data_IF_800828618085
#
_entry.id   IF_800828618085
#
_cell.length_a   1.000
_cell.length_b   1.000
_cell.length_c   1.000
_cell.angle_alpha   90.00
_cell.angle_beta   90.00
_cell.angle_gamma   90.00
#
_symmetry.space_group_name_H-M   'P 1'
#
loop_
_entity.id
_entity.type
_entity.pdbx_description
1 polymer ?
#
# COMPACT_ATOMS: atom_id res chain seq x y z
N UNK A 1 -20.12 16.39 16.97
CA UNK A 1 -20.54 15.66 15.16
C UNK A 1 -19.37 16.34 14.35
N UNK A 2 -18.66 15.77 14.21
CA UNK A 2 -17.37 15.43 13.41
C UNK A 2 -17.48 16.12 12.03
N UNK A 3 -16.49 16.49 11.78
CA UNK A 3 -16.56 17.46 9.93
C UNK A 3 -15.60 17.16 9.38
N UNK A 4 -15.73 16.07 8.23
CA UNK A 4 -15.02 15.64 7.27
C UNK A 4 -15.42 16.63 5.72
N UNK A 5 -14.04 16.57 5.16
CA UNK A 5 -13.82 17.14 3.59
C UNK A 5 -13.21 16.31 2.39
N UNK A 6 -13.90 16.65 1.69
CA UNK A 6 -13.15 15.45 0.58
C UNK A 6 -12.27 16.99 -0.57
N UNK A 7 -11.28 16.27 -0.16
CA UNK A 7 -10.63 17.37 -1.29
C UNK A 7 -9.99 16.72 -2.92
N UNK A 8 -10.89 15.30 -3.25
CA UNK A 8 -11.11 14.83 -4.24
C UNK A 8 -12.41 14.14 -3.95
N UNK A 9 -13.19 13.84 -5.38
CA UNK A 9 -14.09 12.91 -5.69
C UNK A 9 -13.32 11.55 -4.77
N UNK A 10 -14.45 11.18 -3.72
CA UNK A 10 -14.37 9.88 -2.73
C UNK A 10 -15.75 9.06 -2.98
N UNK A 11 -15.54 7.85 -3.46
CA UNK A 11 -16.51 6.72 -3.31
C UNK A 11 -17.47 6.89 -2.57
N UNK A 12 -18.89 6.88 -3.03
CA UNK A 12 -20.13 7.18 -2.16
C UNK A 12 -20.11 5.82 -1.49
N UNK A 13 -19.54 4.40 -1.39
CA UNK A 13 -19.72 3.73 -0.80
C UNK A 13 -18.91 3.80 0.29
N UNK A 14 -17.87 3.86 0.15
CA UNK A 14 -17.01 4.82 1.16
C UNK A 14 -17.26 5.48 2.06
N UNK A 15 -18.02 6.93 1.66
CA UNK A 15 -18.77 8.06 2.35
C UNK A 15 -19.89 7.55 2.95
N UNK A 16 -20.72 6.52 2.59
CA UNK A 16 -21.84 5.68 3.43
C UNK A 16 -22.10 5.46 4.08
N UNK A 17 -20.49 4.79 5.08
CA UNK A 17 -20.09 4.21 5.56
C UNK A 17 -19.92 5.40 7.54
N UNK A 18 -20.03 6.45 7.01
CA UNK A 18 -20.11 7.41 8.22
C UNK A 18 -21.45 7.35 9.18
N UNK A 19 -21.56 7.74 10.17
CA UNK A 19 -22.44 7.27 11.12
C UNK A 19 -23.31 8.69 10.94
N UNK A 20 -24.47 9.20 11.68
CA UNK A 20 -25.21 10.39 11.70
C UNK A 20 -24.09 11.70 12.63
N UNK A 21 -23.22 10.89 13.50
CA UNK A 21 -22.25 11.94 14.25
C UNK A 21 -20.95 12.09 13.25
N UNK A 22 -21.25 12.12 11.76
CA UNK A 22 -20.33 12.74 11.03
C UNK A 22 -20.97 13.99 10.05
N UNK A 23 -20.38 14.82 9.28
CA UNK A 23 -20.82 16.02 8.51
C UNK A 23 -19.82 16.21 7.63
N UNK A 24 -20.45 16.30 5.82
CA UNK A 24 -19.71 17.02 5.46
C UNK A 24 -19.72 18.36 5.20
N UNK A 25 -18.41 18.95 5.13
CA UNK A 25 -18.02 20.72 5.12
C UNK A 25 -17.90 20.52 3.86
N UNK A 26 -17.97 21.92 3.06
CA UNK A 26 -16.94 22.53 1.83
C UNK A 26 -16.01 23.57 2.75
N UNK A 27 -15.81 23.43 4.10
CA UNK A 27 -14.75 24.56 4.22
C UNK A 27 -13.72 23.99 5.03
N UNK A 28 -12.43 23.40 4.72
CA UNK A 28 -11.26 22.74 4.88
C UNK A 28 -11.13 23.45 6.50
N UNK A 29 -11.07 24.23 6.88
CA UNK A 29 -11.01 25.36 7.77
C UNK A 29 -11.86 24.92 9.36
N UNK A 30 -12.68 24.00 9.12
CA UNK A 30 -14.02 23.57 10.01
C UNK A 30 -13.63 21.81 9.90
N UNK A 31 -12.99 21.08 9.14
CA UNK A 31 -12.66 20.05 8.73
C UNK A 31 -11.57 19.50 10.15
N UNK A 32 -12.23 18.34 10.74
CA UNK A 32 -11.59 17.66 11.50
C UNK A 32 -10.90 16.42 10.90
N UNK A 33 -11.33 15.89 9.61
CA UNK A 33 -10.57 15.02 8.91
C UNK A 33 -10.70 15.47 7.67
N UNK A 34 -9.63 14.85 6.48
CA UNK A 34 -9.60 14.99 4.91
C UNK A 34 -9.63 13.71 4.56
N UNK A 35 -10.76 13.88 3.59
CA UNK A 35 -10.04 12.35 2.74
C UNK A 35 -10.19 12.74 1.14
N UNK A 36 -8.81 12.16 0.95
CA UNK A 36 -8.06 12.84 -0.41
C UNK A 36 -7.65 10.77 -1.10
N UNK A 37 -7.78 11.33 -2.60
CA UNK A 37 -7.30 10.16 -3.45
C UNK A 37 -5.89 10.75 -4.16
N UNK A 38 -5.97 11.87 -5.53
CA UNK A 38 -4.74 12.00 -5.86
C UNK A 38 -4.59 13.46 -5.75
N UNK A 39 -5.31 14.93 -5.02
CA UNK A 39 -5.10 16.11 -5.09
C UNK A 39 -3.51 16.01 -4.12
N UNK A 40 -2.55 17.21 -4.07
CA UNK A 40 -1.47 17.12 -3.66
C UNK A 40 -1.54 18.16 -2.39
N UNK A 41 -1.28 17.88 -1.51
CA UNK A 41 -1.78 18.45 -0.11
C UNK A 41 -0.04 19.31 0.00
N UNK A 42 0.86 19.40 -0.44
CA UNK A 42 2.25 20.34 -0.40
C UNK A 42 1.95 21.41 0.02
N UNK A 43 1.51 22.42 -1.00
CA UNK A 43 1.09 23.84 -1.06
C UNK A 43 0.26 23.98 -0.04
N UNK A 44 -0.75 22.92 0.76
CA UNK A 44 -1.84 23.67 1.63
C UNK A 44 -1.37 23.68 2.86
N UNK A 45 -2.55 24.98 3.76
CA UNK A 45 -2.17 24.96 4.83
C UNK A 45 -3.13 24.12 5.68
N UNK A 46 -2.88 23.55 6.58
CA UNK A 46 -3.65 22.55 7.46
C UNK A 46 -3.51 23.35 8.76
N UNK A 47 -5.04 23.34 8.96
CA UNK A 47 -5.90 24.07 9.89
C UNK A 47 -5.53 23.22 11.29
N UNK A 48 -5.79 24.34 12.29
CA UNK A 48 -5.35 23.83 13.45
C UNK A 48 -7.27 22.80 14.03
N UNK A 49 -7.80 22.82 13.29
CA UNK A 49 -8.73 22.00 13.69
C UNK A 49 -8.38 20.26 12.79
N UNK A 50 -7.72 20.21 11.97
CA UNK A 50 -7.55 18.73 11.39
C UNK A 50 -7.05 18.23 12.31
N UNK A 51 -7.56 16.89 12.17
CA UNK A 51 -7.10 15.63 13.32
C UNK A 51 -6.16 14.58 12.38
N UNK A 52 -7.25 13.87 11.23
CA UNK A 52 -6.49 13.45 10.40
C UNK A 52 -6.78 13.67 8.68
N UNK A 53 -5.69 12.77 8.24
CA UNK A 53 -5.90 12.99 6.59
C UNK A 53 -5.80 11.53 6.48
N UNK A 54 -7.11 10.80 5.77
CA UNK A 54 -7.15 9.50 5.18
C UNK A 54 -7.06 9.33 3.65
N UNK A 55 -5.66 9.04 2.99
CA UNK A 55 -6.02 8.23 1.64
C UNK A 55 -6.92 7.51 1.20
N UNK A 56 -7.52 7.32 0.35
CA UNK A 56 -7.98 6.18 -0.43
C UNK A 56 -7.72 5.78 -1.61
N UNK A 57 -5.85 4.96 -1.10
CA UNK A 57 -4.95 4.71 -1.78
C UNK A 57 -3.85 4.09 -0.87
N UNK A 58 -2.89 3.12 -1.57
CA UNK A 58 -1.99 2.65 -0.82
C UNK A 58 -0.44 4.02 -0.76
N UNK A 59 -0.59 4.76 -1.65
CA UNK A 59 1.06 5.86 -1.53
C UNK A 59 0.26 7.07 -1.02
N UNK A 60 1.40 7.47 -0.72
CA UNK A 60 1.38 9.24 -0.18
C UNK A 60 1.89 9.95 -0.69
N UNK A 61 2.61 9.96 -1.63
CA UNK A 61 3.60 10.97 -2.36
C UNK A 61 2.56 12.24 -2.11
N UNK A 62 1.71 12.51 -2.62
CA UNK A 62 1.14 13.65 -2.11
C UNK A 62 0.35 14.36 -0.86
N UNK A 63 1.23 14.09 -0.11
CA UNK A 63 0.73 14.58 1.53
C UNK A 63 2.19 14.97 2.20
N UNK A 64 2.19 15.80 2.76
CA UNK A 64 3.52 16.36 3.71
C UNK A 64 3.33 15.48 4.92
N UNK A 65 3.99 14.88 4.60
CA UNK A 65 3.59 13.62 5.74
C UNK A 65 4.51 14.13 7.18
N UNK A 66 5.38 14.74 7.27
CA UNK A 66 6.78 15.46 8.03
C UNK A 66 5.75 16.92 8.66
N UNK A 67 5.51 17.23 8.11
CA UNK A 67 4.21 18.86 8.43
C UNK A 67 3.00 18.56 9.15
N UNK A 68 2.52 17.20 8.72
CA UNK A 68 1.12 16.67 9.34
C UNK A 68 1.89 16.33 10.68
N UNK A 69 2.63 15.07 11.01
CA UNK A 69 3.27 14.61 11.90
C UNK A 69 4.03 15.98 13.18
N UNK A 70 4.42 17.16 12.45
CA UNK A 70 4.86 18.49 13.60
C UNK A 70 3.32 18.81 13.94
N UNK A 71 2.61 18.68 13.21
CA UNK A 71 0.89 19.60 13.64
C UNK A 71 0.44 18.09 14.40
N UNK A 72 0.55 17.26 14.70
CA UNK A 72 -0.04 15.87 15.52
C UNK A 72 -1.39 15.74 14.32
N UNK A 73 -1.45 15.67 13.16
CA UNK A 73 -2.11 15.25 12.34
C UNK A 73 -1.54 13.48 11.50
N UNK A 74 -2.88 12.86 12.06
CA UNK A 74 -2.36 11.41 11.63
C UNK A 74 -2.53 11.45 10.05
N UNK A 75 -1.82 10.43 9.26
CA UNK A 75 -2.06 10.00 7.90
C UNK A 75 -2.40 8.74 7.80
N UNK A 76 -3.57 8.90 7.41
CA UNK A 76 -3.44 7.07 7.06
C UNK A 76 -3.47 7.18 5.97
N UNK A 77 -2.94 5.42 5.27
CA UNK A 77 -3.31 5.15 3.96
C UNK A 77 -4.53 3.63 3.85
N UNK A 78 -4.99 3.14 2.73
CA UNK A 78 -5.53 1.41 2.70
C UNK A 78 -4.53 0.97 2.40
N UNK A 79 -3.79 -0.13 2.84
CA UNK A 79 -2.98 -1.20 2.76
C UNK A 79 -3.68 -2.52 2.32
N UNK A 80 -3.20 -2.75 1.05
CA UNK A 80 -4.53 -3.82 0.80
C UNK A 80 -6.19 -3.62 0.21
N UNK A 81 -6.46 -2.56 0.59
CA UNK A 81 -7.90 -2.13 -0.23
C UNK A 81 -7.92 -2.86 -1.61
N UNK A 82 -6.81 -2.65 -2.79
CA UNK A 82 -7.18 -2.37 -3.87
C UNK A 82 -6.10 -4.07 -4.18
N UNK A 83 -5.76 -4.74 -3.36
CA UNK A 83 -5.02 -6.06 -3.77
C UNK A 83 -5.48 -6.83 -4.33
N UNK A 84 -6.94 -7.02 -4.43
CA UNK A 84 -7.78 -7.99 -5.72
C UNK A 84 -7.47 -7.23 -6.89
N UNK A 85 -7.70 -6.18 -7.17
CA UNK A 85 -7.67 -5.59 -8.68
C UNK A 85 -6.39 -5.61 -9.12
N UNK A 86 -4.98 -5.63 -8.39
CA UNK A 86 -3.68 -5.86 -8.33
C UNK A 86 -3.33 -6.86 -8.93
N UNK A 87 -4.04 -7.90 -7.95
CA UNK A 87 -3.65 -9.46 -8.55
C UNK A 87 -4.28 -10.05 -9.52
N UNK A 88 -5.49 -9.66 -10.12
CA UNK A 88 -6.23 -9.54 -11.20
C UNK A 88 -5.57 -9.12 -12.55
N UNK A 89 -4.72 -7.83 -12.38
CA UNK A 89 -3.71 -7.71 -13.60
C UNK A 89 -2.47 -8.29 -13.70
N UNK A 90 -1.84 -8.45 -12.25
CA UNK A 90 -0.74 -9.89 -12.52
C UNK A 90 -1.05 -11.10 -12.94
N UNK A 91 -2.21 -11.45 -13.32
CA UNK A 91 -2.53 -12.60 -13.93
C UNK A 91 -2.95 -12.14 -15.48
N UNK A 92 -3.59 -10.97 -15.74
CA UNK A 92 -3.59 -10.60 -17.02
C UNK A 92 -1.89 -10.68 -17.67
N UNK A 93 -1.13 -9.73 -16.83
CA UNK A 93 0.20 -9.55 -17.52
C UNK A 93 1.12 -10.88 -17.84
N UNK A 94 0.95 -11.80 -17.09
CA UNK A 94 1.26 -13.06 -16.75
C UNK A 94 0.84 -13.93 -18.10
N UNK A 95 -0.24 -13.92 -18.35
CA UNK A 95 -1.22 -14.19 -20.00
C UNK A 95 -0.72 -13.76 -21.31
N UNK A 96 -0.29 -12.32 -20.83
CA UNK A 96 0.08 -11.38 -22.36
C UNK A 96 1.46 -11.72 -22.55
N UNK A 97 2.15 -12.11 -21.02
CA UNK A 97 3.49 -12.55 -21.51
C UNK A 97 3.90 -13.77 -21.81
N UNK A 98 3.18 -14.52 -21.56
CA UNK A 98 3.00 -16.45 -22.02
C UNK A 98 2.99 -16.57 -22.89
N UNK A 99 2.19 -15.90 -24.05
CA UNK A 99 1.67 -15.45 -25.53
C UNK A 99 1.74 -14.69 -25.71
N UNK A 100 2.50 -14.07 -26.97
CA UNK A 100 2.13 -13.13 -27.60
C UNK A 100 1.15 -12.51 -28.08
N UNK A 101 0.02 -11.86 -27.30
CA UNK A 101 -1.75 -11.93 -27.47
C UNK A 101 -1.62 -10.58 -28.28
N UNK A 102 -0.77 -9.68 -27.75
CA UNK A 102 -0.53 -8.16 -28.07
C UNK A 102 -0.35 -8.01 -29.36
N UNK A 103 1.16 -8.50 -30.13
CA UNK A 103 1.53 -8.63 -31.05
C UNK A 103 0.53 -9.27 -31.89
N UNK A 104 -0.14 -10.63 -31.43
CA UNK A 104 -1.12 -10.99 -32.57
C UNK A 104 -2.30 -10.21 -32.59
N UNK A 105 -2.81 -9.15 -31.57
CA UNK A 105 -3.86 -8.21 -31.59
C UNK A 105 -3.46 -7.29 -32.72
N UNK A 106 -2.43 -6.72 -32.89
CA UNK A 106 -1.73 -5.88 -33.79
C UNK A 106 -1.82 -5.89 -34.91
N UNK A 107 -1.08 -7.46 -35.15
CA UNK A 107 -1.14 -7.78 -36.54
C UNK A 107 -2.17 -7.78 -37.30
N UNK A 108 -3.45 -8.89 -36.40
CA UNK A 108 -4.99 -8.33 -36.88
C UNK A 108 -5.03 -7.37 -37.34
N UNK A 109 -4.99 -5.86 -36.29
CA UNK A 109 -5.13 -4.67 -36.92
C UNK A 109 -4.40 -4.11 -38.04
N UNK A 110 -3.00 -4.31 -38.34
CA UNK A 110 -2.69 -4.17 -39.31
C UNK A 110 -3.01 -5.30 -40.66
N UNK A 111 -3.31 -5.79 -40.37
CA UNK A 111 -4.31 -6.72 -42.03
C UNK A 111 -5.58 -6.66 -41.96
N UNK A 112 -5.73 -5.80 -41.41
CA UNK A 112 -7.81 -5.70 -41.46
C UNK A 112 -8.04 -5.55 -43.07
N UNK A 113 -7.56 -5.06 -43.60
CA UNK A 113 -8.02 -4.85 -45.15
C UNK A 113 -7.77 -5.82 -46.31
N UNK A 114 -6.90 -7.35 -45.18
CA UNK A 114 -7.02 -8.79 -46.25
C UNK A 114 -8.15 -9.17 -46.37
N UNK A 115 -9.06 -9.30 -47.48
CA UNK A 115 -9.96 -10.26 -47.61
C UNK A 115 -9.76 -11.79 -47.17
N UNK A 116 -8.41 -12.18 -47.34
CA UNK A 116 -7.75 -13.37 -46.99
C UNK A 116 -7.32 -13.83 -45.35
N UNK A 117 -7.77 -13.09 -44.54
CA UNK A 117 -7.42 -13.00 -43.38
C UNK A 117 -7.32 -13.66 -42.43
N UNK A 118 -8.32 -14.61 -42.87
CA UNK A 118 -8.18 -16.07 -41.85
C UNK A 118 -7.26 -17.33 -42.32
N UNK A 119 -7.38 -16.97 -43.60
CA UNK A 119 -6.14 -17.90 -44.15
C UNK A 119 -4.79 -17.35 -44.09
N UNK A 120 -4.71 -16.44 -44.22
CA UNK A 120 -2.86 -15.21 -43.30
C UNK A 120 -2.65 -15.61 -42.35
N UNK A 121 -3.80 -15.81 -41.12
CA UNK A 121 -3.62 -15.69 -39.92
C UNK A 121 -3.27 -16.91 -39.88
N UNK A 122 -3.57 -18.65 -40.24
CA UNK A 122 -3.34 -19.61 -40.01
C UNK A 122 -1.79 -19.88 -40.36
N UNK A 123 -1.13 -19.09 -41.61
CA UNK A 123 -0.01 -19.18 -41.59
C UNK A 123 0.71 -18.52 -40.21
N UNK A 124 0.27 -17.22 -39.66
CA UNK A 124 0.85 -16.64 -38.99
C UNK A 124 0.80 -16.61 -37.90
N UNK A 125 -0.11 -17.47 -37.08
CA UNK A 125 -0.42 -17.92 -35.88
C UNK A 125 0.80 -18.47 -35.20
N UNK A 126 1.75 -18.94 -35.64
CA UNK A 126 3.01 -19.47 -35.14
C UNK A 126 3.65 -18.35 -34.42
N UNK A 127 3.86 -17.41 -35.36
CA UNK A 127 4.77 -16.13 -34.49
C UNK A 127 4.27 -15.62 -33.11
N UNK A 128 3.18 -15.93 -32.43
CA UNK A 128 2.44 -15.53 -31.52
C UNK A 128 2.77 -16.63 -30.54
N UNK A 129 2.66 -17.91 -30.97
CA UNK A 129 2.47 -18.80 -30.07
C UNK A 129 3.69 -18.61 -28.65
N UNK A 130 3.66 -19.44 -27.91
CA UNK A 130 4.15 -19.15 -26.45
C UNK A 130 3.96 -20.32 -25.49
N UNK A 131 3.55 -20.31 -24.21
CA UNK A 131 3.64 -21.46 -22.97
C UNK A 131 2.17 -21.37 -22.34
N UNK A 132 1.94 -22.76 -21.57
CA UNK A 132 1.35 -22.75 -20.84
C UNK A 132 1.61 -21.70 -19.11
N UNK A 133 0.69 -22.01 -18.67
CA UNK A 133 0.91 -21.12 -16.92
C UNK A 133 1.43 -22.70 -16.41
N UNK A 134 0.18 -23.89 -16.25
CA UNK A 134 0.06 -24.84 -15.91
C UNK A 134 1.63 -25.69 -15.90
N UNK A 135 1.85 -26.40 -14.92
CA UNK A 135 3.26 -26.74 -14.80
C UNK A 135 4.31 -26.26 -14.87
N UNK A 136 4.29 -24.94 -14.66
CA UNK A 136 5.45 -23.53 -14.64
C UNK A 136 5.40 -23.48 -13.08
N UNK A 137 6.88 -22.61 -13.01
CA UNK A 137 7.57 -22.15 -11.70
C UNK A 137 7.04 -20.80 -11.54
N UNK A 138 6.34 -20.34 -10.44
CA UNK A 138 6.07 -18.91 -10.26
C UNK A 138 7.07 -18.63 -9.12
N UNK A 139 7.60 -17.69 -9.05
CA UNK A 139 7.99 -16.89 -7.99
C UNK A 139 7.46 -16.05 -7.38
N UNK A 140 7.20 -15.62 -6.19
CA UNK A 140 6.71 -14.49 -5.74
C UNK A 140 7.63 -13.87 -4.74
N UNK A 141 7.85 -12.17 -5.18
CA UNK A 141 8.81 -11.88 -4.47
C UNK A 141 8.18 -11.03 -3.52
N UNK A 142 7.73 -11.06 -1.79
CA UNK A 142 7.34 -10.23 -1.24
C UNK A 142 5.61 -10.97 -1.49
N UNK A 143 5.22 -11.27 -0.08
CA UNK A 143 4.62 -12.35 0.24
C UNK A 143 3.41 -11.47 1.44
N UNK A 144 2.99 -9.99 0.97
CA UNK A 144 2.34 -9.04 1.69
C UNK A 144 0.82 -9.52 1.19
N UNK A 145 -0.22 -8.23 0.94
CA UNK A 145 -1.62 -8.25 0.70
C UNK A 145 -1.82 -8.79 -0.33
N UNK A 146 -1.26 -8.24 -1.65
CA UNK A 146 -0.68 -8.40 -2.73
C UNK A 146 -0.67 -9.78 -3.47
N UNK A 147 1.01 -10.35 -2.71
CA UNK A 147 1.89 -11.24 -3.16
C UNK A 147 1.18 -13.23 -2.38
N UNK A 148 0.48 -12.43 -1.35
CA UNK A 148 -0.36 -13.63 -0.83
C UNK A 148 -1.25 -14.51 -1.65
N UNK A 149 -2.44 -13.14 -2.35
CA UNK A 149 -3.58 -13.23 -3.12
C UNK A 149 -2.85 -13.73 -4.52
N UNK A 150 -2.16 -13.40 -4.98
CA UNK A 150 -1.14 -13.85 -6.07
C UNK A 150 -0.57 -15.28 -6.12
N UNK A 151 -0.07 -15.63 -5.14
CA UNK A 151 0.63 -17.07 -4.94
C UNK A 151 -0.24 -17.90 -4.29
N UNK A 152 -1.70 -17.65 -4.08
CA UNK A 152 -3.04 -18.39 -3.54
C UNK A 152 -3.40 -18.77 -5.07
N UNK A 153 -3.59 -17.82 -6.07
CA UNK A 153 -4.41 -17.37 -7.32
C UNK A 153 -3.51 -18.19 -8.35
N UNK A 154 -2.34 -18.25 -8.45
CA UNK A 154 -1.13 -19.12 -9.19
C UNK A 154 -1.66 -20.64 -9.25
N UNK A 155 -1.82 -21.17 -8.11
CA UNK A 155 -2.24 -22.85 -7.97
C UNK A 155 -3.33 -22.83 -8.65
N UNK A 156 -4.56 -22.05 -9.06
CA UNK A 156 -5.62 -22.21 -9.46
C UNK A 156 -5.23 -22.62 -11.02
N UNK A 157 -3.72 -22.16 -11.48
CA UNK A 157 -3.76 -22.54 -12.61
C UNK A 157 -2.30 -23.52 -13.11
N UNK A 158 -2.82 -24.49 -12.31
CA UNK A 158 -1.54 -24.98 -11.62
C UNK A 158 -0.22 -25.19 -11.74
N UNK A 159 0.46 -23.93 -11.24
CA UNK A 159 1.22 -23.81 -11.04
C UNK A 159 1.83 -24.26 -9.79
N UNK A 160 3.22 -24.38 -9.68
CA UNK A 160 4.09 -24.58 -8.61
C UNK A 160 4.94 -22.73 -8.16
N UNK A 161 4.16 -22.57 -6.99
CA UNK A 161 4.55 -21.42 -6.42
C UNK A 161 6.02 -21.45 -5.02
N UNK A 162 6.62 -20.35 -5.20
CA UNK A 162 7.36 -20.45 -4.51
C UNK A 162 7.40 -19.12 -3.83
N UNK A 163 7.56 -18.91 -2.30
CA UNK A 163 7.33 -17.78 -2.05
C UNK A 163 8.47 -17.01 -1.33
N UNK A 164 8.79 -15.86 -1.32
CA UNK A 164 10.14 -14.99 -0.50
C UNK A 164 9.49 -13.93 0.15
N UNK A 165 9.68 -13.92 1.71
CA UNK A 165 9.47 -12.78 2.39
C UNK A 165 10.10 -13.28 3.55
N UNK A 166 11.55 -12.14 3.85
CA UNK A 166 12.09 -12.30 5.11
C UNK A 166 11.00 -11.28 6.56
N UNK A 167 9.92 -10.68 6.26
CA UNK A 167 9.61 -9.71 6.54
C UNK A 167 7.76 -10.34 6.94
N UNK A 168 7.30 -12.09 6.52
CA UNK A 168 6.25 -12.49 6.72
C UNK A 168 5.55 -12.43 7.82
N UNK A 169 4.74 -11.38 7.95
CA UNK A 169 3.48 -11.48 9.00
C UNK A 169 3.05 -12.80 9.07
N UNK A 170 2.47 -12.63 10.20
CA UNK A 170 1.56 -13.72 11.39
C UNK A 170 0.45 -13.68 10.28
N UNK A 171 -0.01 -13.11 10.11
CA UNK A 171 -1.93 -12.78 9.30
C UNK A 171 -1.17 -13.04 7.75
N UNK A 172 -0.14 -12.66 7.36
CA UNK A 172 -0.17 -13.31 6.10
C UNK A 172 0.53 -14.61 5.79
N UNK A 173 0.85 -15.32 6.75
CA UNK A 173 1.13 -16.64 7.16
C UNK A 173 0.34 -17.11 6.79
N UNK A 174 -1.07 -16.64 8.10
CA UNK A 174 -2.63 -17.78 8.11
C UNK A 174 -3.23 -17.71 6.82
N UNK A 175 -3.19 -16.44 5.72
CA UNK A 175 -3.48 -16.35 4.53
C UNK A 175 -3.10 -17.24 3.78
N UNK A 176 -1.70 -17.43 3.56
CA UNK A 176 -1.08 -18.09 2.61
C UNK A 176 -1.45 -19.66 2.39
N UNK A 177 -1.58 -20.49 1.41
CA UNK A 177 -1.78 -21.77 1.03
C UNK A 177 -0.70 -22.52 1.63
N UNK A 178 -0.67 -23.94 2.34
CA UNK A 178 0.07 -24.37 2.53
C UNK A 178 0.79 -25.07 1.22
N UNK A 179 0.02 -24.84 0.24
CA UNK A 179 1.41 -25.58 -1.00
C UNK A 179 2.15 -24.57 -1.76
N UNK A 180 2.06 -23.75 -1.05
CA UNK A 180 3.43 -22.31 -1.49
C UNK A 180 4.53 -22.94 -1.06
N UNK A 181 5.09 -22.34 -1.48
CA UNK A 181 7.02 -23.12 -0.99
C UNK A 181 7.57 -22.19 -1.04
N UNK A 182 7.67 -21.99 0.61
CA UNK A 182 8.63 -20.99 1.28
C UNK A 182 10.27 -21.01 0.84
N UNK A 183 10.59 -20.44 0.52
CA UNK A 183 12.17 -20.29 0.35
C UNK A 183 13.14 -19.32 1.36
N UNK A 184 13.84 -19.60 1.64
CA UNK A 184 14.71 -18.73 2.53
C UNK A 184 15.56 -17.43 1.86
N UNK A 185 15.84 -17.91 0.67
CA UNK A 185 16.95 -17.14 -0.17
C UNK A 185 16.09 -16.76 -1.26
N UNK A 186 16.63 -15.41 -1.95
CA UNK A 186 15.63 -14.82 -3.18
C UNK A 186 16.58 -15.93 -3.97
N UNK A 187 17.43 -16.60 -4.23
CA UNK A 187 18.07 -16.70 -5.16
C UNK A 187 17.35 -18.06 -5.94
N UNK A 188 16.60 -18.79 -4.74
CA UNK A 188 16.25 -19.90 -5.15
C UNK A 188 14.95 -19.57 -5.88
N UNK A 189 14.16 -18.76 -6.15
CA UNK A 189 13.65 -17.98 -6.53
C UNK A 189 13.86 -17.89 -8.03
N UNK A 190 14.81 -16.90 -8.25
CA UNK A 190 16.36 -16.62 -9.47
C UNK A 190 16.28 -17.92 -10.40
N UNK A 191 16.90 -18.51 -9.33
CA UNK A 191 17.32 -20.55 -9.72
C UNK A 191 16.28 -20.94 -10.84
N UNK A 192 14.82 -21.27 -10.00
CA UNK A 192 14.08 -22.30 -9.87
C UNK A 192 12.89 -22.00 -11.18
N UNK A 193 12.45 -20.92 -10.88
CA UNK A 193 10.97 -20.18 -11.50
C UNK A 193 11.25 -19.91 -12.91
N UNK A 194 10.13 -19.61 -13.50
CA UNK A 194 9.74 -19.35 -15.46
C UNK A 194 9.23 -18.18 -15.09
N UNK A 195 8.47 -17.88 -14.10
CA UNK A 195 7.91 -16.86 -13.78
C UNK A 195 8.72 -15.68 -12.21
N UNK A 196 8.83 -14.55 -12.58
CA UNK A 196 8.94 -13.77 -11.41
C UNK A 196 7.96 -12.54 -11.15
N UNK A 197 7.34 -12.96 -10.29
CA UNK A 197 6.12 -10.93 -9.67
C UNK A 197 6.86 -10.74 -8.47
N UNK A 198 6.94 -9.88 -8.55
CA UNK A 198 7.10 -8.74 -7.33
C UNK A 198 6.27 -7.69 -6.81
N UNK A 199 6.10 -8.02 -5.37
CA UNK A 199 5.43 -7.39 -4.80
C UNK A 199 5.91 -6.50 -2.94
N UNK A 200 7.14 -6.23 -3.04
CA UNK A 200 8.17 -5.39 -2.25
C UNK A 200 7.59 -3.91 -2.28
N UNK A 201 7.78 -3.38 -1.13
CA UNK A 201 8.04 -1.98 -1.11
C UNK A 201 9.17 -1.13 -1.76
N UNK A 202 9.61 -0.07 -2.73
CA UNK A 202 10.98 0.81 -2.59
C UNK A 202 11.25 1.19 -1.45
N UNK A 203 12.45 0.42 -0.73
CA UNK A 203 13.30 0.88 -0.18
C UNK A 203 14.68 0.93 -0.79
N UNK A 204 15.46 1.53 0.18
CA UNK A 204 17.13 1.65 -0.16
C UNK A 204 17.94 -0.09 -0.20
N UNK A 205 17.22 -0.86 0.39
CA UNK A 205 17.43 -2.19 0.10
C UNK A 205 17.03 -3.27 -1.08
N UNK A 206 15.59 -2.43 -1.77
CA UNK A 206 14.78 -3.07 -2.73
C UNK A 206 15.15 -2.23 -4.08
N UNK A 207 15.84 -1.14 -3.43
CA UNK A 207 15.96 -0.42 -5.00
C UNK A 207 16.49 -1.09 -6.13
N UNK A 208 16.41 -1.42 -7.22
CA UNK A 208 17.22 -2.10 -8.37
C UNK A 208 17.66 -3.39 -7.98
N UNK A 209 16.51 -4.41 -7.33
CA UNK A 209 16.74 -5.59 -6.79
C UNK A 209 17.24 -6.73 -8.29
N UNK A 210 16.00 -6.33 -9.12
CA UNK A 210 16.90 -7.11 -10.23
C UNK A 210 17.55 -5.87 -11.10
N UNK A 211 18.39 -6.85 -10.91
CA UNK A 211 19.64 -6.11 -11.37
C UNK A 211 20.37 -7.11 -12.98
N UNK A 212 21.29 -6.61 -13.46
CA UNK A 212 22.33 -7.49 -13.83
C UNK A 212 22.62 -9.09 -13.63
N UNK A 213 23.20 -8.98 -11.89
CA UNK A 213 23.79 -10.28 -11.13
C UNK A 213 22.61 -10.55 -10.42
N UNK A 214 21.36 -10.52 -10.78
CA UNK A 214 20.14 -11.45 -10.11
C UNK A 214 19.67 -12.14 -11.48
N UNK A 215 19.59 -10.95 -12.49
CA UNK A 215 18.96 -11.79 -14.07
C UNK A 215 20.22 -12.85 -14.40
N UNK A 216 20.99 -12.84 -14.25
CA UNK A 216 22.01 -13.27 -14.56
C UNK A 216 22.15 -14.81 -14.33
N UNK A 217 21.42 -14.89 -12.24
CA UNK A 217 20.72 -16.10 -11.64
C UNK A 217 20.03 -16.89 -12.44
N UNK A 218 19.10 -15.90 -12.99
CA UNK A 218 17.38 -16.03 -13.78
C UNK A 218 17.80 -17.48 -14.32
N UNK A 219 16.39 -18.28 -14.98
CA UNK A 219 16.45 -19.44 -15.82
C UNK A 219 16.54 -18.14 -17.44
N UNK A 220 16.94 -19.08 -18.09
CA UNK A 220 17.31 -18.31 -19.39
C UNK A 220 15.30 -18.18 -19.81
N UNK A 221 15.34 -17.08 -20.95
CA UNK A 221 13.70 -17.04 -21.01
C UNK A 221 12.52 -16.93 -19.88
N UNK A 222 12.92 -16.61 -18.67
CA UNK A 222 12.23 -16.48 -17.92
C UNK A 222 11.29 -14.93 -18.01
N UNK A 223 10.23 -14.81 -17.35
CA UNK A 223 9.07 -13.58 -17.61
C UNK A 223 9.36 -13.34 -16.39
N UNK A 224 9.96 -12.03 -16.46
CA UNK A 224 9.48 -10.40 -15.32
C UNK A 224 8.35 -9.98 -15.30
N UNK A 225 7.79 -9.73 -13.59
CA UNK A 225 6.53 -8.65 -13.01
C UNK A 225 6.59 -7.87 -12.07
N UNK A 226 6.53 -6.50 -12.97
CA UNK A 226 6.54 -5.52 -11.95
C UNK A 226 5.63 -4.95 -11.68
N UNK A 227 4.60 -5.32 -10.72
CA UNK A 227 3.34 -4.69 -10.68
C UNK A 227 3.58 -3.74 -8.97
N UNK A 228 4.49 -3.71 -8.45
CA UNK A 228 4.69 -2.56 -7.17
C UNK A 228 5.82 -1.46 -7.53
N UNK A 229 6.25 -1.34 -7.65
CA UNK A 229 7.34 0.02 -8.15
C UNK A 229 8.40 -0.02 -9.20
N UNK A 230 8.02 1.22 -9.56
CA UNK A 230 9.45 1.28 -11.06
C UNK A 230 10.65 0.93 -10.58
N UNK A 231 11.22 1.40 -9.59
CA UNK A 231 13.05 1.88 -9.45
C UNK A 231 13.18 0.15 -9.06
N UNK A 232 12.32 -0.95 -8.41
CA UNK A 232 12.62 -2.57 -8.28
C UNK A 232 13.38 -2.74 -9.10
N UNK A 233 13.40 -2.70 -10.53
CA UNK A 233 14.44 -3.29 -11.40
C UNK A 233 15.53 -2.04 -12.04
N UNK A 234 16.49 -2.52 -12.37
CA UNK A 234 17.50 -2.35 -12.99
C UNK A 234 16.91 -1.79 -14.65
N UNK A 235 16.02 -1.31 -15.46
CA UNK A 235 15.82 -1.52 -16.54
C UNK A 235 16.24 -1.35 -18.05
N UNK A 236 17.37 -1.04 -18.07
CA UNK A 236 18.65 -0.91 -18.76
C UNK A 236 19.00 -2.85 -18.78
N UNK A 237 19.53 -3.47 -17.89
CA UNK A 237 20.09 -4.76 -17.35
C UNK A 237 18.57 -5.32 -17.97
N UNK A 238 17.45 -4.93 -17.67
CA UNK A 238 16.48 -6.04 -18.31
C UNK A 238 16.63 -5.93 -19.60
N UNK A 239 16.27 -4.66 -20.19
CA UNK A 239 16.40 -4.40 -21.65
C UNK A 239 17.51 -5.28 -22.31
N UNK A 240 18.67 -5.31 -22.13
CA UNK A 240 20.08 -6.04 -22.11
C UNK A 240 20.05 -7.27 -22.13
N UNK A 241 19.07 -7.79 -21.23
CA UNK A 241 18.61 -9.47 -20.83
C UNK A 241 17.81 -10.02 -21.88
N UNK A 242 16.61 -8.90 -22.12
CA UNK A 242 15.56 -8.93 -23.05
C UNK A 242 16.26 -9.19 -24.95
N UNK A 243 17.34 -8.77 -25.17
CA UNK A 243 18.15 -8.88 -26.22
C UNK A 243 19.05 -9.89 -26.10
N UNK A 244 19.50 -9.85 -25.20
CA UNK A 244 20.05 -11.55 -25.22
C UNK A 244 19.08 -12.89 -25.25
N UNK A 245 18.53 -12.64 -25.00
CA UNK A 245 17.19 -13.90 -25.00
C UNK A 245 17.62 -14.82 -23.17
N UNK A 246 18.19 -14.12 -22.58
CA UNK A 246 18.19 -14.38 -20.94
C UNK A 246 16.47 -14.04 -20.22
N UNK A 247 16.15 -12.91 -20.70
CA UNK A 247 14.63 -12.43 -20.12
C UNK A 247 13.71 -12.78 -21.25
N UNK A 248 12.51 -13.29 -21.30
CA UNK A 248 11.77 -13.15 -22.82
C UNK A 248 10.19 -12.18 -22.88
N UNK A 249 10.36 -11.53 -21.81
CA UNK A 249 9.23 -10.70 -21.40
C UNK A 249 9.37 -9.97 -20.25
N UNK A 250 9.23 -8.67 -20.09
CA UNK A 250 9.01 -8.01 -19.23
C UNK A 250 8.07 -6.92 -18.76
N UNK A 251 7.18 -7.65 -18.13
CA UNK A 251 5.86 -6.29 -17.82
C UNK A 251 5.70 -5.75 -16.60
N UNK A 252 5.63 -4.60 -16.98
CA UNK A 252 5.35 -3.93 -15.76
C UNK A 252 3.93 -2.58 -15.82
N UNK A 253 3.61 -2.03 -14.35
CA UNK A 253 2.60 -1.41 -14.27
C UNK A 253 2.85 0.21 -14.05
N UNK A 254 3.84 0.72 -15.15
CA UNK A 254 5.06 1.45 -14.19
C UNK A 254 5.84 2.30 -15.64
N UNK A 255 4.81 2.70 -16.15
CA UNK A 255 5.36 3.23 -17.87
C UNK A 255 6.59 4.54 -17.23
N UNK A 256 7.40 4.55 -18.11
CA UNK A 256 8.97 5.23 -18.25
C UNK A 256 9.50 5.09 -19.70
N UNK A 257 10.10 5.74 -20.25
CA UNK A 257 10.82 6.23 -21.17
C UNK A 257 11.96 5.00 -21.58
N UNK A 258 12.25 4.00 -20.62
CA UNK A 258 13.17 3.12 -20.66
C UNK A 258 12.43 2.37 -21.52
N UNK A 259 11.26 1.70 -21.11
CA UNK A 259 10.68 0.21 -21.42
C UNK A 259 9.50 0.84 -22.18
N UNK A 260 8.87 1.76 -22.25
CA UNK A 260 7.87 2.15 -22.98
C UNK A 260 8.50 1.94 -24.74
N UNK A 261 7.17 1.04 -25.64
CA UNK A 261 7.55 0.56 -26.76
C UNK A 261 8.29 0.13 -27.31
N UNK A 262 9.39 -0.56 -26.13
CA UNK A 262 10.13 -1.44 -26.74
C UNK A 262 10.15 -3.05 -27.05
N UNK A 263 10.81 -3.87 -27.67
CA UNK A 263 10.35 -4.78 -27.91
C UNK A 263 10.78 -6.06 -26.65
N UNK A 264 9.86 -7.07 -26.40
CA UNK A 264 9.44 -7.63 -25.21
C UNK A 264 9.00 -6.92 -23.82
N UNK A 265 8.40 -5.90 -24.10
CA UNK A 265 8.38 -5.14 -23.16
C UNK A 265 6.99 -5.13 -22.99
N UNK A 266 5.94 -5.02 -21.96
CA UNK A 266 4.65 -5.14 -21.79
C UNK A 266 4.71 -4.37 -20.63
N UNK A 267 3.97 -3.37 -21.17
CA UNK A 267 4.16 -1.36 -20.04
C UNK A 267 2.38 -1.16 -20.29
N UNK A 268 1.85 -0.87 -19.01
CA UNK A 268 0.91 -0.79 -18.53
C UNK A 268 0.59 0.34 -18.04
N UNK A 269 -0.41 1.30 -17.88
CA UNK A 269 -0.33 2.65 -17.60
C UNK A 269 -1.01 2.52 -16.41
N UNK A 270 -0.30 2.36 -14.97
CA UNK A 270 -0.42 1.95 -13.71
C UNK A 270 -1.91 1.65 -13.68
N UNK A 271 -2.43 0.50 -14.32
CA UNK A 271 -3.87 0.16 -13.58
C UNK A 271 -4.41 -0.18 -12.56
N UNK A 272 -3.03 -1.13 -12.04
CA UNK A 272 -3.09 -2.54 -11.13
C UNK A 272 -4.44 -1.69 -9.67
N UNK A 273 -4.45 -0.52 -9.44
CA UNK A 273 -6.01 -0.32 -8.34
C UNK A 273 -6.59 0.60 -9.28
N UNK A 274 -6.91 0.94 -10.62
CA UNK A 274 -7.65 1.14 -11.62
C UNK A 274 -9.37 0.39 -11.55
N UNK A 275 -10.05 0.20 -10.65
CA UNK A 275 -11.15 -0.61 -10.62
C UNK A 275 -12.15 -0.09 -9.57
N UNK A 276 -13.70 -0.32 -9.83
CA UNK A 276 -14.25 0.59 -9.60
C UNK A 276 -14.55 -0.38 -8.09
N UNK A 277 -14.42 -1.62 -7.87
CA UNK A 277 -14.18 -2.33 -6.76
C UNK A 277 -12.80 -1.64 -5.54
N UNK A 278 -11.70 -1.62 -6.61
CA UNK A 278 -10.63 -1.09 -5.85
C UNK A 278 -10.89 0.39 -5.04
N UNK A 279 -11.37 1.16 -5.88
CA UNK A 279 -12.22 2.37 -5.46
C UNK A 279 -12.93 2.60 -4.03
N UNK A 280 -13.73 1.40 -4.48
CA UNK A 280 -14.41 1.52 -3.08
C UNK A 280 -14.38 1.13 -1.84
N UNK A 281 -13.13 0.04 -1.95
CA UNK A 281 -12.48 -0.33 -0.72
C UNK A 281 -11.72 0.34 -0.28
N UNK A 282 -10.69 1.06 -0.89
CA UNK A 282 -10.35 2.26 -0.24
C UNK A 282 -11.33 3.07 -0.04
N UNK A 283 -12.07 3.69 -0.27
CA UNK A 283 -12.51 4.84 0.15
C UNK A 283 -13.39 4.05 1.92
N UNK A 284 -14.01 3.27 1.58
CA UNK A 284 -14.72 2.14 3.12
C UNK A 284 -13.53 2.09 3.84
N UNK A 285 -12.26 1.49 3.62
CA UNK A 285 -11.54 1.23 4.79
C UNK A 285 -10.34 2.87 4.73
N UNK A 286 -10.61 3.72 4.23
CA UNK A 286 -9.97 5.82 4.74
C UNK A 286 -11.79 6.17 5.96
N UNK A 287 -12.81 5.86 5.40
CA UNK A 287 -13.54 5.98 6.28
C UNK A 287 -13.35 5.34 7.78
N UNK A 288 -13.50 3.83 7.45
CA UNK A 288 -13.63 3.42 8.64
C UNK A 288 -11.67 3.33 9.71
N UNK A 289 -11.14 4.02 9.11
CA UNK A 289 -9.71 4.32 9.88
C UNK A 289 -10.03 5.41 10.42
N UNK A 290 -10.48 6.83 10.03
CA UNK A 290 -10.79 8.02 9.88
C UNK A 290 -11.76 8.32 11.52
N UNK A 291 -13.20 6.81 11.31
CA UNK A 291 -13.76 7.43 12.49
C UNK A 291 -13.38 6.52 13.67
N UNK A 292 -12.27 5.38 13.50
CA UNK A 292 -12.02 4.81 14.26
C UNK A 292 -11.10 5.64 15.51
N UNK A 293 -10.19 6.53 14.44
CA UNK A 293 -9.49 7.17 14.98
C UNK A 293 -10.00 8.86 15.77
N UNK A 294 -11.12 9.01 15.48
CA UNK A 294 -11.69 10.54 15.62
C UNK A 294 -12.67 9.69 16.70
N UNK A 295 -12.84 8.77 17.11
CA UNK A 295 -14.25 8.31 18.06
C UNK A 295 -13.64 8.16 18.89
N UNK A 296 -12.25 7.07 19.26
CA UNK A 296 -11.32 6.09 20.17
C UNK A 296 -9.79 6.34 20.27
N UNK A 297 -9.66 7.39 19.48
CA UNK A 297 -7.96 7.68 19.07
C UNK A 297 -6.90 6.57 18.63
N UNK A 298 -7.68 5.53 18.57
CA UNK A 298 -6.95 4.14 17.83
C UNK A 298 -6.11 4.35 16.57
N UNK A 299 -4.59 4.44 16.42
CA UNK A 299 -4.40 4.33 15.22
C UNK A 299 -3.47 2.85 14.71
N UNK A 300 -4.48 3.00 13.33
CA UNK A 300 -4.55 1.36 12.11
C UNK A 300 -3.73 1.97 10.95
N UNK A 301 -3.01 1.32 10.39
CA UNK A 301 -2.50 1.99 9.07
C UNK A 301 -1.89 3.03 8.98
N UNK A 302 -1.68 3.81 9.91
CA UNK A 302 -0.77 4.98 10.11
C UNK A 302 0.68 5.54 8.96
N UNK A 303 0.39 6.25 8.52
CA UNK A 303 2.20 6.22 7.56
C UNK A 303 3.18 7.18 8.08
N UNK A 304 2.74 8.56 8.93
CA UNK A 304 3.45 9.39 10.00
C UNK A 304 3.52 8.92 11.49
N UNK A 305 2.47 8.09 11.71
CA UNK A 305 2.60 7.98 13.61
C UNK A 305 2.35 6.17 13.35
N UNK A 306 3.01 5.89 14.63
CA UNK A 306 2.89 4.27 14.90
C UNK A 306 1.63 3.60 15.39
N UNK A 307 1.19 2.66 14.91
CA UNK A 307 0.14 1.98 14.97
C UNK A 307 0.00 1.96 17.08
N UNK A 308 -1.12 2.15 17.50
CA UNK A 308 -1.62 2.19 18.62
C UNK A 308 -3.06 2.22 18.97
N UNK A 309 -3.27 1.40 19.98
CA UNK A 309 -4.93 0.81 19.66
C UNK A 309 -5.08 0.19 20.83
N UNK A 310 -6.19 0.89 21.74
CA UNK A 310 -6.87 0.69 23.33
C UNK A 310 -8.17 0.00 22.88
N UNK A 311 -8.95 0.29 21.87
CA UNK A 311 -10.07 -0.24 21.90
C UNK A 311 -11.38 0.87 22.41
N UNK A 312 -12.31 0.75 22.45
CA UNK A 312 -13.28 1.85 22.81
C UNK A 312 -13.35 1.70 24.13
N UNK A 313 -13.19 3.28 24.37
CA UNK A 313 -12.37 3.83 25.97
C UNK A 313 -13.94 3.45 26.84
N UNK A 314 -13.96 2.57 27.94
CA UNK A 314 -14.54 2.20 28.95
C UNK A 314 -14.80 3.23 30.26
N UNK A 315 -13.29 3.98 30.28
CA UNK A 315 -13.84 4.77 31.49
C UNK A 315 -14.34 6.43 30.98
N UNK A 316 -14.08 7.11 32.41
CA UNK A 316 -14.41 8.42 31.74
C UNK A 316 -14.31 9.49 30.91
N UNK A 317 -12.78 9.21 30.71
CA UNK A 317 -11.25 10.03 29.74
C UNK A 317 -10.81 9.21 29.28
N UNK A 318 -10.53 9.86 28.27
CA UNK A 318 -9.12 9.18 26.87
C UNK A 318 -8.67 10.27 27.16
N UNK A 319 -7.13 10.70 26.83
CA UNK A 319 -6.20 11.51 26.49
C UNK A 319 -5.38 11.13 25.59
N UNK A 320 -5.24 12.05 24.44
CA UNK A 320 -4.14 10.99 23.05
C UNK A 320 -2.86 12.09 23.15
N UNK A 321 -1.73 11.70 23.80
CA UNK A 321 -1.14 12.97 23.30
C UNK A 321 0.10 12.38 22.08
N UNK A 322 0.28 13.40 21.19
CA UNK A 322 1.66 13.57 20.17
C UNK A 322 2.96 14.12 20.20
N UNK A 323 4.05 13.52 20.60
CA UNK A 323 5.14 13.52 20.81
C UNK A 323 6.49 13.46 20.24
N UNK A 324 7.40 14.04 20.57
CA UNK A 324 8.45 13.72 20.30
C UNK A 324 8.85 12.10 21.03
N UNK A 325 9.48 11.45 20.17
CA UNK A 325 10.22 10.41 20.57
C UNK A 325 11.52 10.36 21.58
N UNK A 326 11.57 11.09 23.08
CA UNK A 326 12.83 11.58 23.79
C UNK A 326 12.69 10.96 24.88
N UNK A 327 13.73 10.98 26.13
CA UNK A 327 13.77 10.39 27.46
C UNK A 327 12.24 11.28 28.15
N UNK A 328 12.28 10.49 29.04
CA UNK A 328 11.54 10.68 30.60
C UNK A 328 9.86 11.42 29.80
N UNK A 329 9.66 11.19 29.01
CA UNK A 329 8.53 11.68 28.23
C UNK A 329 6.88 11.11 29.10
N UNK A 330 7.11 9.69 28.88
CA UNK A 330 6.39 9.09 29.43
C UNK A 330 6.04 9.51 31.58
N UNK A 331 7.29 9.39 32.15
CA UNK A 331 7.45 9.95 33.62
C UNK A 331 6.69 11.54 33.32
N UNK A 332 6.84 12.57 32.65
CA UNK A 332 6.32 13.78 32.89
C UNK A 332 4.85 13.79 32.41
N UNK A 333 4.30 12.77 32.00
CA UNK A 333 2.78 12.87 31.63
C UNK A 333 2.55 11.87 33.02
N UNK A 334 2.97 10.90 33.03
CA UNK A 334 2.60 10.31 34.77
C UNK A 334 2.65 11.37 35.92
N UNK A 335 3.58 12.36 35.73
CA UNK A 335 3.52 12.83 36.76
C UNK A 335 2.78 14.02 37.13
N UNK A 336 2.49 14.70 35.73
CA UNK A 336 1.07 15.57 35.88
C UNK A 336 0.12 15.48 35.67
N UNK A 337 -0.27 14.07 35.67
CA UNK A 337 -1.94 13.31 35.98
C UNK A 337 -1.73 13.39 37.49
N UNK A 338 -0.36 12.89 37.71
CA UNK A 338 -0.74 12.44 39.31
C UNK A 338 -0.43 13.33 40.29
N UNK A 339 0.00 14.16 39.99
CA UNK A 339 0.46 15.37 40.90
C UNK A 339 -1.19 16.79 41.06
N UNK A 340 -1.76 16.13 39.46
CA UNK A 340 -3.39 16.75 39.59
C UNK A 340 -4.46 15.70 40.20
N UNK A 341 -3.79 14.80 40.80
CA UNK A 341 -4.87 13.56 41.74
C UNK A 341 -5.63 13.13 40.63
N UNK A 342 -4.85 12.53 39.46
CA UNK A 342 -6.24 11.87 38.19
C UNK A 342 -5.32 10.81 38.22
N UNK A 343 -6.11 9.87 38.17
CA UNK A 343 -5.74 7.95 38.55
C UNK A 343 -5.92 7.41 36.62
N UNK A 344 -4.68 6.82 36.50
CA UNK A 344 -4.56 6.63 35.09
C UNK A 344 -5.19 4.74 35.24
N UNK A 345 -5.64 4.66 34.16
CA UNK A 345 -6.62 3.22 34.38
C UNK A 345 -5.81 2.42 33.31
N UNK A 346 -5.46 2.94 32.54
CA UNK A 346 -4.55 2.07 31.80
C UNK A 346 -4.19 3.02 30.08
N UNK A 347 -2.86 2.36 30.13
CA UNK A 347 -1.65 3.38 29.00
C UNK A 347 -1.06 2.96 28.39
N UNK A 348 -1.12 3.25 26.95
CA UNK A 348 -0.15 2.43 25.81
C UNK A 348 0.63 3.37 25.10
N UNK A 349 2.13 3.60 25.39
CA UNK A 349 3.17 4.94 24.39
C UNK A 349 3.37 3.55 23.27
N UNK A 350 3.53 4.24 22.24
CA UNK A 350 4.46 3.86 21.00
C UNK A 350 4.77 4.60 19.93
N UNK A 351 6.18 4.51 19.50
CA UNK A 351 7.13 5.18 18.56
C UNK A 351 7.35 4.69 17.13
N UNK A 352 7.58 5.64 16.52
CA UNK A 352 7.58 5.52 15.19
C UNK A 352 8.84 6.74 14.48
N UNK A 353 10.26 5.96 14.83
CA UNK A 353 10.97 7.27 14.54
C UNK A 353 11.43 8.15 15.57
N UNK A 354 11.36 9.73 15.07
CA UNK A 354 11.48 10.69 16.02
C UNK A 354 10.10 10.87 16.81
N UNK A 355 9.03 10.14 16.24
CA UNK A 355 7.46 10.99 16.81
C UNK A 355 7.04 9.83 17.95
N UNK A 356 6.26 10.25 18.76
CA UNK A 356 5.78 8.95 19.78
C UNK A 356 3.87 9.40 19.79
N UNK A 357 3.62 8.53 20.22
CA UNK A 357 1.40 8.49 20.13
C UNK A 357 1.88 7.92 21.50
N UNK A 358 0.99 8.28 22.76
CA UNK A 358 0.58 7.89 24.12
C UNK A 358 -0.85 8.45 23.87
N UNK A 359 -1.70 7.06 24.93
CA UNK A 359 -2.90 7.18 24.72
C UNK A 359 -3.33 6.52 26.38
N UNK A 360 -3.78 7.50 27.11
CA UNK A 360 -4.20 7.59 28.90
C UNK A 360 -5.67 7.63 28.65
N UNK A 361 -6.01 6.52 29.55
CA UNK A 361 -7.37 6.34 29.73
C UNK A 361 -7.30 6.68 31.47
N UNK A 362 -8.08 7.53 31.72
CA UNK A 362 -8.07 8.51 32.94
C UNK A 362 -9.94 7.96 33.57
N UNK A 363 -9.68 7.63 35.16
CA UNK A 363 -11.00 7.23 35.69
C UNK A 363 -11.97 9.12 36.24
N UNK A 364 -11.76 10.01 35.22
CA UNK A 364 -12.57 11.39 35.57
C UNK A 364 -11.90 12.47 34.12
N UNK A 365 -13.11 12.96 33.87
CA UNK A 365 -13.33 13.37 32.45
C UNK A 365 -11.46 14.98 32.58
N UNK A 366 -10.82 14.72 31.42
CA UNK A 366 -10.19 15.56 31.31
C UNK A 366 -10.48 16.97 31.44
N UNK A 367 -10.00 17.84 32.38
CA UNK A 367 -10.02 19.42 32.26
C UNK A 367 -9.38 19.76 31.34
N UNK A 368 -9.56 21.13 30.70
CA UNK A 368 -8.80 21.86 30.14
C UNK A 368 -7.16 22.18 30.65
N UNK A 369 -7.47 22.50 32.07
CA UNK A 369 -5.97 23.08 32.70
C UNK A 369 -4.97 21.82 32.52
N UNK A 370 -5.23 20.13 32.36
CA UNK A 370 -4.71 19.19 32.62
C UNK A 370 -4.26 19.09 31.08
N UNK A 371 -5.35 19.29 30.07
CA UNK A 371 -4.40 19.38 28.63
C UNK A 371 -3.60 20.59 27.92
N UNK A 372 -4.37 21.88 28.97
CA UNK A 372 -2.99 22.88 28.82
C UNK A 372 -1.55 22.53 29.68
N UNK A 373 -2.06 22.16 30.64
CA UNK A 373 -0.30 21.39 31.49
C UNK A 373 0.39 20.29 30.78
N UNK A 374 -0.30 19.71 29.94
CA UNK A 374 0.55 18.50 29.39
C UNK A 374 0.83 18.81 28.13
N UNK A 375 0.13 19.62 27.41
CA UNK A 375 0.75 20.67 26.08
C UNK A 375 1.74 21.58 26.20
N UNK A 376 1.89 22.07 27.82
CA UNK A 376 2.95 23.03 27.86
C UNK A 376 4.31 21.76 28.41
N UNK A 377 4.20 20.66 28.49
CA UNK A 377 5.64 19.44 28.39
C UNK A 377 6.02 20.05 26.92
N UNK A 378 7.97 20.17 27.51
CA UNK A 378 8.93 20.55 26.19
C UNK A 378 9.00 18.97 25.12
N UNK A 379 8.71 18.92 23.52
CA UNK A 379 8.33 18.10 23.13
C UNK A 379 6.84 17.52 22.78
N UNK A 380 6.05 18.15 23.04
CA UNK A 380 4.96 17.68 22.85
C UNK A 380 4.45 18.66 21.71
N UNK A 381 4.07 17.84 20.91
CA UNK A 381 3.38 18.61 19.49
C UNK A 381 1.79 18.69 19.58
N UNK A 382 1.08 18.11 20.37
CA UNK A 382 -0.69 17.92 20.34
C UNK A 382 -1.05 17.26 21.86
N UNK A 383 -2.16 17.77 22.49
CA UNK A 383 -2.71 16.79 23.12
C UNK A 383 -4.07 17.11 22.72
N UNK A 384 -4.61 15.62 22.76
CA UNK A 384 -6.45 15.67 22.51
C UNK A 384 -7.44 14.75 23.78
N UNK A 385 -8.32 15.47 24.03
CA UNK A 385 -9.54 14.90 24.77
C UNK A 385 -10.31 14.07 23.56
N UNK A 386 -9.85 12.50 23.16
CA UNK A 386 -11.10 11.81 23.10
C UNK A 386 -12.19 11.41 23.62
N UNK A 387 -12.09 11.72 24.75
CA UNK A 387 -13.54 11.17 25.54
C UNK A 387 -13.20 11.82 26.97
#
# INVERSE_FOLDING_TARGET
>A
MFQYYCLNPISKVGLDNFSADYAKTEDINSAEGVLVRSASMHEMELPDSLLAVARAGAGVNNIPLDKCAEKGIVVFNTPGANANGVKELVFAGMLLAARDVVGGIEWVKENASDENIAKTAEKEKKNFAGTELAGKKLGVIGLGAIGVKVANAARHFGMEVYGYDPYLSVNAAWSLSRDVKHVLNVEEIYKNCDFITIHVPLLDSTKGMINKEAIGMMKDGVILLNFARDLLANEQDVLDAIESGKVRRYVSDFPNATTAGKKGCIVIPHLGASTEESEDNCAVMAVQEMMDYLENGNIRNSVNYPNCDMGVCAQAGRIAIFHKNIANMIGKFTSCLGDNGINITDMTNKSRGEVAYTMIDVESTPTRDIVDSLGAIDGVFRVRVVK
#
